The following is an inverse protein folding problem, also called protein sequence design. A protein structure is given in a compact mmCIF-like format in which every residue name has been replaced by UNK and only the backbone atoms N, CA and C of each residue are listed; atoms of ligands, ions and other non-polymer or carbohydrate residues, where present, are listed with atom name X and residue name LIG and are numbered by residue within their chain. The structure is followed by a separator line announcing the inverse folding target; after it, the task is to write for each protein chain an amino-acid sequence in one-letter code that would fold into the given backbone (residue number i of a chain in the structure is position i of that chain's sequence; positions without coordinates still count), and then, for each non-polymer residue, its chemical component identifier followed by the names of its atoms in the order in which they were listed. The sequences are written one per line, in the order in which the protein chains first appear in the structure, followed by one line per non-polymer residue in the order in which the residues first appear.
data_IF_418161951432
#
_entry.id   IF_418161951432
#
_cell.length_a   1.000
_cell.length_b   1.000
_cell.length_c   1.000
_cell.angle_alpha   90.00
_cell.angle_beta   90.00
_cell.angle_gamma   90.00
#
_symmetry.space_group_name_H-M   'P 1'
#
loop_
_entity.id
_entity.type
_entity.pdbx_description
1 polymer ?
#
# COMPACT_ATOMS: atom_id res chain seq x y z
N UNK A 1 28.24 -30.06 46.60
CA UNK A 1 27.25 -29.54 45.64
C UNK A 1 26.69 -28.15 45.83
N UNK A 2 27.18 -27.28 45.59
CA UNK A 2 27.01 -25.51 45.84
C UNK A 2 25.56 -25.77 44.97
N UNK A 3 24.15 -25.83 45.72
CA UNK A 3 22.97 -26.04 45.08
C UNK A 3 22.49 -24.56 45.57
N UNK A 4 22.61 -23.52 44.07
CA UNK A 4 21.37 -22.88 43.93
C UNK A 4 21.47 -21.39 44.10
N UNK A 5 22.76 -20.75 42.50
CA UNK A 5 22.16 -19.65 42.31
C UNK A 5 21.81 -19.69 40.95
N UNK A 6 21.09 -18.86 40.63
CA UNK A 6 20.72 -18.63 38.99
C UNK A 6 21.13 -17.27 38.75
N UNK A 7 21.63 -17.30 37.84
CA UNK A 7 22.30 -15.99 36.51
C UNK A 7 20.86 -15.28 36.38
N UNK A 8 20.23 -15.69 36.14
CA UNK A 8 18.94 -14.95 35.52
C UNK A 8 18.29 -13.80 36.54
N UNK A 9 18.67 -12.54 35.68
CA UNK A 9 18.33 -11.17 36.36
C UNK A 9 19.61 -10.84 37.44
N UNK A 10 20.71 -11.64 37.29
CA UNK A 10 22.18 -11.28 38.33
C UNK A 10 23.25 -11.28 37.44
N UNK A 11 23.25 -11.15 36.24
CA UNK A 11 24.64 -11.14 35.29
C UNK A 11 25.00 -9.94 35.70
N UNK A 12 26.55 -9.78 35.78
CA UNK A 12 27.15 -8.53 35.87
C UNK A 12 27.43 -8.16 37.39
N UNK A 13 26.81 -8.73 38.48
CA UNK A 13 26.09 -8.05 40.01
C UNK A 13 27.42 -9.04 40.56
N UNK A 14 28.63 -8.12 41.30
CA UNK A 14 29.49 -8.47 42.27
C UNK A 14 29.16 -8.83 43.23
N UNK A 15 28.64 -10.14 43.77
CA UNK A 15 28.04 -10.51 44.90
C UNK A 15 29.20 -11.48 45.76
N UNK A 16 29.81 -10.18 46.38
CA UNK A 16 31.10 -10.66 47.43
C UNK A 16 30.66 -12.12 48.52
N UNK A 17 29.82 -12.58 48.40
CA UNK A 17 29.35 -13.65 49.36
C UNK A 17 30.44 -15.32 48.65
N UNK A 18 31.13 -15.36 49.23
CA UNK A 18 31.95 -16.14 49.38
C UNK A 18 31.93 -17.69 49.06
N UNK A 19 30.74 -17.42 49.54
CA UNK A 19 30.18 -19.37 49.28
C UNK A 19 29.35 -19.29 48.66
N UNK A 20 29.26 -18.61 47.01
CA UNK A 20 28.05 -19.12 45.85
C UNK A 20 28.92 -19.02 44.86
N UNK A 21 28.50 -19.37 43.34
CA UNK A 21 28.86 -19.12 42.05
C UNK A 21 28.42 -17.98 41.73
N UNK A 22 29.33 -17.44 40.70
CA UNK A 22 29.56 -15.89 40.59
C UNK A 22 28.63 -15.77 38.97
N UNK A 23 28.39 -14.77 38.49
CA UNK A 23 27.80 -14.34 37.39
C UNK A 23 28.35 -13.15 36.88
N UNK A 24 29.49 -13.22 36.76
CA UNK A 24 30.47 -11.79 35.98
C UNK A 24 31.12 -12.24 35.12
N UNK A 25 31.93 -11.46 34.35
CA UNK A 25 32.97 -12.04 33.25
C UNK A 25 34.35 -12.49 33.90
N UNK A 26 34.36 -12.18 35.35
CA UNK A 26 35.49 -12.94 35.62
C UNK A 26 35.37 -14.12 36.19
N UNK A 27 34.10 -14.75 35.88
CA UNK A 27 33.98 -16.49 36.75
C UNK A 27 34.41 -17.47 36.16
N UNK A 28 34.86 -17.36 34.64
CA UNK A 28 35.76 -18.01 33.68
C UNK A 28 36.96 -18.14 34.15
N UNK A 29 37.77 -17.19 34.56
CA UNK A 29 38.69 -16.82 35.01
C UNK A 29 39.18 -17.75 36.35
N UNK A 30 38.58 -17.19 37.36
CA UNK A 30 38.47 -18.15 38.86
C UNK A 30 37.82 -19.42 38.59
N UNK A 31 37.02 -19.84 38.11
CA UNK A 31 36.34 -21.69 37.76
C UNK A 31 35.06 -21.59 38.84
N UNK A 32 34.49 -20.57 38.75
CA UNK A 32 33.33 -20.58 39.99
C UNK A 32 31.92 -19.70 39.30
N UNK A 33 31.66 -19.95 37.85
CA UNK A 33 31.19 -19.56 37.26
C UNK A 33 29.64 -19.99 37.91
N UNK A 34 28.55 -20.01 37.82
CA UNK A 34 27.24 -20.38 38.28
C UNK A 34 26.71 -21.49 36.73
N UNK A 35 26.22 -22.27 36.70
CA UNK A 35 25.65 -23.73 36.09
C UNK A 35 25.30 -23.08 34.49
N UNK A 36 24.05 -21.95 35.30
CA UNK A 36 23.17 -21.40 34.12
C UNK A 36 24.10 -19.71 33.22
N UNK A 37 25.51 -19.68 33.78
CA UNK A 37 26.09 -18.40 33.73
C UNK A 37 26.11 -18.12 31.94
N UNK A 38 26.21 -19.38 31.04
CA UNK A 38 26.31 -19.73 29.72
C UNK A 38 24.79 -18.90 28.88
N UNK A 39 24.12 -19.79 29.47
CA UNK A 39 22.49 -19.73 28.95
C UNK A 39 22.11 -18.31 29.55
N UNK A 40 22.59 -17.86 30.77
CA UNK A 40 21.57 -16.35 31.29
C UNK A 40 22.71 -15.51 30.51
N UNK A 41 23.54 -15.38 30.63
CA UNK A 41 24.74 -14.22 30.43
C UNK A 41 24.87 -14.00 29.60
N UNK A 42 25.54 -14.65 28.14
CA UNK A 42 25.90 -14.59 27.53
C UNK A 42 24.78 -14.73 25.98
N UNK A 43 23.60 -14.09 26.54
CA UNK A 43 22.28 -14.19 25.60
C UNK A 43 21.77 -13.03 25.93
N UNK A 44 20.65 -12.27 24.58
CA UNK A 44 20.15 -10.98 24.80
C UNK A 44 18.83 -11.33 24.78
N UNK A 45 18.26 -12.52 25.27
CA UNK A 45 17.09 -12.72 25.25
C UNK A 45 16.65 -12.18 26.59
N UNK A 46 15.84 -11.09 26.45
CA UNK A 46 14.78 -10.44 27.86
C UNK A 46 15.77 -9.31 28.28
N UNK A 47 16.84 -8.99 27.77
CA UNK A 47 18.16 -7.93 27.91
C UNK A 47 18.41 -7.01 27.49
N UNK A 48 17.64 -6.39 25.74
CA UNK A 48 18.00 -5.95 24.53
C UNK A 48 17.11 -4.22 25.65
N UNK A 49 18.25 -3.93 24.95
CA UNK A 49 18.23 -1.98 25.63
C UNK A 49 18.63 -1.73 27.19
N UNK A 50 19.66 -3.16 27.45
CA UNK A 50 19.86 -2.81 28.95
C UNK A 50 21.35 -1.35 29.03
N UNK A 51 21.56 -1.00 30.28
CA UNK A 51 22.33 0.01 30.15
C UNK A 51 23.84 -0.85 30.36
N UNK A 52 24.68 -0.30 30.12
CA UNK A 52 26.18 -0.85 30.08
C UNK A 52 26.61 -0.82 30.95
N UNK A 53 27.35 -2.65 31.57
CA UNK A 53 27.63 -2.98 32.64
C UNK A 53 29.16 -3.86 32.37
N UNK A 54 30.18 -3.37 32.52
CA UNK A 54 31.73 -3.84 32.24
C UNK A 54 31.79 -4.72 33.05
N UNK A 55 31.13 -5.42 34.01
CA UNK A 55 31.30 -6.67 34.39
C UNK A 55 30.25 -7.80 33.98
N UNK A 56 29.28 -7.64 33.08
CA UNK A 56 28.92 -8.40 31.79
C UNK A 56 29.97 -9.22 30.77
N UNK A 57 29.56 -10.36 30.68
CA UNK A 57 30.20 -11.12 29.47
C UNK A 57 30.22 -10.54 28.32
N UNK A 58 29.51 -10.15 27.84
CA UNK A 58 28.84 -9.00 26.32
C UNK A 58 27.48 -7.93 27.31
N UNK A 59 27.17 -7.60 25.81
CA UNK A 59 26.04 -6.16 25.91
C UNK A 59 25.13 -6.35 25.09
N UNK A 60 24.19 -6.07 25.66
CA UNK A 60 22.65 -6.05 24.74
C UNK A 60 22.42 -4.59 24.32
N UNK A 61 23.24 -3.44 24.58
CA UNK A 61 22.79 -2.05 24.73
C UNK A 61 23.16 -1.72 23.16
N UNK A 62 22.57 -0.33 22.74
CA UNK A 62 22.63 0.22 21.34
C UNK A 62 24.03 0.46 20.87
N UNK A 63 24.66 0.61 21.70
CA UNK A 63 26.17 0.93 21.55
C UNK A 63 26.84 -0.34 21.00
N UNK A 64 26.64 -1.36 21.69
CA UNK A 64 27.33 -2.27 21.55
C UNK A 64 28.42 -3.21 20.61
N UNK A 65 28.00 -2.72 19.35
CA UNK A 65 28.15 -3.21 17.87
C UNK A 65 29.45 -2.28 17.66
N UNK A 66 29.28 -0.89 18.45
CA UNK A 66 29.93 -0.04 18.41
C UNK A 66 31.78 0.00 18.84
N UNK A 67 31.75 -0.86 19.87
CA UNK A 67 32.55 -1.82 21.08
C UNK A 67 33.00 -2.83 20.53
N UNK A 68 32.47 -3.76 19.75
CA UNK A 68 32.56 -4.82 19.32
C UNK A 68 32.04 -6.31 20.57
N UNK A 69 31.36 -5.68 21.58
CA UNK A 69 31.18 -6.49 22.59
C UNK A 69 29.82 -7.17 22.96
N UNK A 70 29.00 -6.76 21.58
CA UNK A 70 27.88 -7.61 21.61
C UNK A 70 27.66 -8.82 22.22
N UNK A 71 26.64 -9.32 22.57
CA UNK A 71 25.98 -11.22 22.16
C UNK A 71 25.95 -11.68 21.52
N UNK A 72 26.79 -12.49 21.37
CA UNK A 72 26.49 -12.99 20.00
C UNK A 72 25.00 -13.53 19.25
N UNK A 73 23.73 -13.36 20.19
CA UNK A 73 22.37 -13.65 19.72
C UNK A 73 21.65 -12.15 19.68
N UNK A 74 22.35 -11.11 19.68
CA UNK A 74 22.26 -9.64 19.69
C UNK A 74 20.97 -9.36 18.78
N UNK A 75 21.63 -9.81 17.56
CA UNK A 75 20.85 -9.17 16.26
C UNK A 75 19.55 -10.02 16.05
N UNK A 76 19.50 -11.42 16.73
CA UNK A 76 18.31 -12.61 17.04
C UNK A 76 17.56 -12.04 17.46
N UNK A 77 17.91 -11.58 19.30
CA UNK A 77 16.74 -11.37 20.12
C UNK A 77 16.59 -9.54 20.31
N UNK A 78 17.45 -9.07 19.89
CA UNK A 78 17.28 -7.23 19.69
C UNK A 78 16.79 -6.85 18.81
N UNK A 79 16.61 -7.69 17.69
CA UNK A 79 16.10 -7.31 16.06
C UNK A 79 16.98 -6.55 15.38
N UNK A 80 18.23 -6.05 15.55
CA UNK A 80 18.91 -4.76 15.59
C UNK A 80 18.45 -3.42 15.35
N UNK A 81 18.64 -2.71 16.95
CA UNK A 81 18.06 -1.35 17.11
C UNK A 81 17.16 -0.78 16.82
N UNK A 82 16.29 -0.67 17.94
CA UNK A 82 14.98 0.45 18.16
C UNK A 82 14.96 1.30 18.43
N UNK A 83 16.00 1.97 18.71
CA UNK A 83 16.20 3.59 18.69
C UNK A 83 17.80 4.39 18.33
N UNK A 84 18.45 5.00 17.86
CA UNK A 84 19.14 5.93 18.10
C UNK A 84 19.87 6.64 16.85
N UNK A 85 21.02 7.46 17.13
CA UNK A 85 21.61 7.66 15.93
C UNK A 85 22.06 6.70 15.01
N UNK A 86 22.19 6.47 13.59
CA UNK A 86 22.72 5.44 12.84
C UNK A 86 22.06 4.52 12.74
N UNK A 87 20.74 4.70 12.54
CA UNK A 87 19.53 3.70 12.10
C UNK A 87 19.82 3.09 10.68
N UNK A 88 20.04 2.07 10.38
CA UNK A 88 20.12 0.85 9.16
C UNK A 88 18.88 0.20 8.33
N UNK A 89 18.09 0.03 9.17
CA UNK A 89 17.03 -0.91 9.65
C UNK A 89 15.29 -0.26 9.44
N UNK A 90 14.20 -0.84 8.62
CA UNK A 90 12.97 -0.65 8.69
C UNK A 90 12.47 -1.63 9.79
N UNK A 91 12.90 -2.75 10.30
CA UNK A 91 12.56 -3.10 11.36
C UNK A 91 11.55 -2.52 12.81
N UNK A 92 10.28 -2.48 12.69
CA UNK A 92 9.52 -1.42 13.99
C UNK A 92 9.59 0.08 13.60
N UNK A 93 9.82 0.32 11.84
CA UNK A 93 9.79 1.93 11.57
C UNK A 93 9.06 2.32 10.62
N UNK A 94 8.48 1.26 10.30
CA UNK A 94 7.27 1.45 8.84
C UNK A 94 6.16 2.65 8.93
N UNK A 95 6.54 3.87 8.39
CA UNK A 95 5.41 4.73 8.51
C UNK A 95 5.85 5.66 9.56
N UNK A 96 7.07 5.84 10.11
CA UNK A 96 7.86 7.08 11.20
C UNK A 96 7.62 8.23 10.58
N UNK A 97 7.35 9.19 11.30
CA UNK A 97 7.81 11.00 10.76
C UNK A 97 9.04 10.95 10.24
N UNK A 98 9.81 11.78 9.42
CA UNK A 98 11.21 12.20 9.06
C UNK A 98 12.05 12.36 10.22
N UNK A 99 12.69 11.96 10.75
CA UNK A 99 13.61 12.54 11.94
C UNK A 99 15.28 12.70 10.82
N UNK A 100 15.96 13.79 10.92
CA UNK A 100 16.98 13.97 10.21
C UNK A 100 18.21 13.42 11.32
N UNK A 101 18.07 12.69 12.72
CA UNK A 101 19.45 11.78 12.98
C UNK A 101 19.04 10.35 12.63
N UNK A 102 18.00 9.65 11.60
CA UNK A 102 18.76 8.91 11.57
C UNK A 102 19.49 8.32 10.12
N UNK A 103 19.92 7.40 9.71
CA UNK A 103 21.15 7.48 8.48
C UNK A 103 19.99 6.89 7.56
N UNK A 104 19.28 6.48 7.49
CA UNK A 104 17.91 6.20 6.36
C UNK A 104 16.42 6.07 7.23
N UNK A 105 15.40 6.55 6.17
CA UNK A 105 14.11 6.60 6.54
C UNK A 105 13.26 5.95 6.35
N UNK A 106 11.96 5.04 7.18
CA UNK A 106 11.62 4.17 6.89
C UNK A 106 10.11 5.06 6.35
N UNK A 107 9.38 6.32 5.98
CA UNK A 107 8.89 6.93 5.96
C UNK A 107 7.98 6.59 4.14
N UNK A 108 6.66 6.63 4.15
CA UNK A 108 6.19 6.89 2.72
C UNK A 108 7.00 7.73 1.76
N UNK A 109 7.39 8.81 2.33
CA UNK A 109 8.26 10.10 1.75
C UNK A 109 9.73 9.30 1.22
N UNK A 110 10.40 8.46 1.89
CA UNK A 110 11.49 8.07 1.33
C UNK A 110 12.16 8.14 0.42
N UNK A 111 11.11 7.26 -0.73
CA UNK A 111 11.76 7.16 -1.86
C UNK A 111 11.93 8.39 -3.23
N UNK A 112 11.28 9.17 -2.76
CA UNK A 112 11.08 10.47 -2.87
C UNK A 112 12.27 11.79 -2.60
N UNK A 113 12.62 11.18 -1.60
CA UNK A 113 14.45 11.92 -1.11
C UNK A 113 15.52 10.84 -1.56
N UNK A 114 15.33 9.77 -1.74
CA UNK A 114 16.41 8.91 -1.92
C UNK A 114 17.24 8.52 -0.82
N UNK A 115 16.57 8.57 0.55
CA UNK A 115 17.18 8.20 1.92
C UNK A 115 16.58 6.78 2.62
N UNK A 116 16.04 6.12 1.64
CA UNK A 116 14.84 5.05 2.13
C UNK A 116 16.26 3.77 2.79
N UNK A 117 15.60 3.49 3.82
CA UNK A 117 16.56 1.79 4.20
C UNK A 117 16.61 0.79 3.22
N UNK A 118 17.98 0.32 3.44
CA UNK A 118 17.95 -1.02 2.31
C UNK A 118 17.31 -2.10 2.49
N UNK A 119 16.34 -2.24 3.38
CA UNK A 119 15.15 -3.22 4.04
C UNK A 119 13.98 -2.82 3.74
N UNK A 120 13.98 -1.44 3.24
CA UNK A 120 12.70 -1.04 3.30
C UNK A 120 11.52 -1.35 2.68
N UNK A 121 11.75 -1.54 1.24
CA UNK A 121 10.92 -2.57 0.40
C UNK A 121 10.40 -3.85 1.13
N UNK A 122 11.68 -5.11 1.65
CA UNK A 122 11.71 -6.34 2.29
C UNK A 122 10.89 -6.30 3.54
N UNK A 123 11.00 -5.36 4.29
CA UNK A 123 10.54 -4.51 5.59
C UNK A 123 9.32 -4.33 5.92
N UNK A 124 9.03 -3.19 5.19
CA UNK A 124 7.80 -2.15 4.96
C UNK A 124 7.20 -1.99 3.78
N UNK A 125 7.11 -2.84 3.01
CA UNK A 125 6.52 -3.06 1.01
C UNK A 125 7.03 -1.84 0.45
N UNK A 126 8.20 -1.39 1.02
CA UNK A 126 8.84 -0.41 0.11
C UNK A 126 7.48 1.25 -0.10
N UNK A 127 8.01 2.30 0.11
CA UNK A 127 7.24 3.66 0.08
C UNK A 127 6.74 3.96 -1.29
N UNK A 128 5.67 3.27 -1.32
CA UNK A 128 5.14 3.65 -2.60
C UNK A 128 4.19 2.30 -2.85
N UNK A 129 3.44 2.38 -2.05
CA UNK A 129 2.16 1.14 -2.08
C UNK A 129 1.81 1.35 -3.88
N UNK A 130 2.53 1.34 -4.67
CA UNK A 130 2.29 1.37 -6.34
C UNK A 130 2.05 -0.07 -6.58
N UNK A 131 1.05 -0.73 -7.22
CA UNK A 131 1.15 -1.84 -7.95
C UNK A 131 2.28 -2.00 -8.94
N UNK A 132 2.83 -3.12 -8.52
CA UNK A 132 4.08 -3.63 -10.10
C UNK A 132 3.49 -3.73 -10.93
N UNK A 133 3.67 -3.04 -12.41
CA UNK A 133 3.15 -3.95 -13.89
C UNK A 133 2.79 -5.43 -14.01
N UNK A 134 3.75 -6.45 -12.96
CA UNK A 134 3.06 -7.44 -13.13
C UNK A 134 2.21 -7.64 -11.84
N UNK A 135 1.74 -7.15 -10.98
CA UNK A 135 0.46 -7.18 -10.17
C UNK A 135 -0.49 -6.62 -10.67
N UNK A 136 -0.43 -5.34 -11.64
CA UNK A 136 -1.40 -5.11 -12.06
C UNK A 136 -1.64 -5.64 -13.54
N UNK A 137 -0.57 -6.17 -14.13
CA UNK A 137 -0.74 -7.24 -14.99
C UNK A 137 -2.55 -8.64 -14.68
N UNK A 138 -1.70 -9.06 -13.32
CA UNK A 138 -1.95 -10.59 -12.80
C UNK A 138 -3.87 -9.55 -12.46
N UNK A 139 -3.81 -8.69 -11.89
CA UNK A 139 -5.25 -8.37 -11.30
C UNK A 139 -6.31 -7.88 -12.67
N UNK A 140 -5.57 -7.30 -13.80
CA UNK A 140 -6.38 -6.91 -15.40
C UNK A 140 -6.78 -8.70 -15.79
N UNK A 141 -5.86 -9.41 -15.52
CA UNK A 141 -6.23 -10.60 -16.09
C UNK A 141 -7.57 -11.46 -15.33
N UNK A 142 -7.22 -11.22 -13.66
CA UNK A 142 -8.45 -11.76 -12.87
C UNK A 142 -9.71 -10.77 -13.21
N UNK A 143 -9.77 -9.64 -13.22
CA UNK A 143 -11.14 -8.94 -13.19
C UNK A 143 -11.53 -9.10 -14.42
N UNK A 144 -11.03 -9.41 -15.89
CA UNK A 144 -11.38 -9.87 -17.09
C UNK A 144 -12.18 -11.16 -16.75
N UNK A 145 -11.27 -11.73 -16.01
CA UNK A 145 -12.15 -13.32 -15.96
C UNK A 145 -13.53 -13.30 -15.20
N UNK A 146 -13.51 -12.73 -14.07
CA UNK A 146 -14.35 -12.51 -13.38
C UNK A 146 -15.84 -11.29 -13.84
N UNK A 147 -15.34 -10.75 -15.13
CA UNK A 147 -16.35 -9.94 -15.79
C UNK A 147 -17.84 -11.07 -16.41
N UNK A 148 -18.27 -10.61 -15.49
CA UNK A 148 -19.57 -12.07 -16.52
C UNK A 148 -20.80 -10.64 -16.66
N UNK A 149 -20.64 -9.40 -17.13
CA UNK A 149 -21.21 -8.03 -17.11
C UNK A 149 -20.93 -7.97 -18.48
N UNK A 150 -19.70 -8.46 -19.24
CA UNK A 150 -19.20 -8.05 -20.33
C UNK A 150 -20.46 -8.63 -22.10
N UNK A 151 -20.19 -7.71 -22.49
CA UNK A 151 -21.51 -7.81 -23.19
C UNK A 151 -20.40 -8.59 -25.19
N UNK A 152 -19.08 -8.08 -25.21
CA UNK A 152 -18.10 -8.27 -25.57
C UNK A 152 -18.23 -9.34 -27.17
N UNK A 153 -19.19 -10.33 -26.69
CA UNK A 153 -19.20 -11.42 -27.39
C UNK A 153 -20.33 -11.56 -28.44
N UNK A 154 -21.62 -10.49 -27.71
CA UNK A 154 -22.73 -10.16 -28.43
C UNK A 154 -22.66 -9.03 -29.50
N UNK A 155 -21.40 -8.72 -29.51
CA UNK A 155 -21.25 -7.36 -30.11
C UNK A 155 -20.64 -8.18 -31.59
N UNK A 156 -20.86 -7.44 -32.93
CA UNK A 156 -20.74 -7.62 -33.96
C UNK A 156 -19.70 -6.18 -34.44
N UNK A 157 -18.38 -6.55 -35.01
CA UNK A 157 -17.38 -5.21 -35.40
C UNK A 157 -17.22 -5.40 -36.71
N UNK A 158 -17.59 -4.63 -37.49
CA UNK A 158 -17.35 -4.41 -39.11
C UNK A 158 -16.13 -2.91 -39.38
N UNK A 159 -15.12 -3.64 -39.15
CA UNK A 159 -13.60 -2.80 -39.13
C UNK A 159 -13.23 -2.52 -40.87
N UNK A 160 -14.27 -2.25 -41.44
CA UNK A 160 -14.39 -2.34 -42.73
C UNK A 160 -12.84 -1.76 -43.40
N UNK A 161 -12.56 -0.77 -44.29
CA UNK A 161 -11.28 -0.38 -45.13
C UNK A 161 -10.32 0.06 -44.54
N UNK A 162 -8.85 0.09 -44.17
CA UNK A 162 -7.94 0.60 -43.45
C UNK A 162 -7.14 1.55 -44.48
N UNK A 163 -7.71 2.61 -43.60
CA UNK A 163 -6.98 4.09 -43.99
C UNK A 163 -5.42 4.24 -43.52
N UNK A 164 -4.75 5.56 -44.24
CA UNK A 164 -3.59 6.11 -43.77
C UNK A 164 -3.84 7.61 -43.00
N UNK A 165 -2.88 7.56 -42.72
CA UNK A 165 -2.18 9.12 -42.12
C UNK A 165 -2.33 10.50 -43.00
N UNK A 166 -1.94 9.91 -44.75
CA UNK A 166 -2.31 10.78 -45.83
C UNK A 166 -3.06 10.95 -46.74
N UNK A 167 -4.13 9.83 -45.80
CA UNK A 167 -5.53 9.99 -46.91
C UNK A 167 -6.79 10.97 -46.51
N UNK A 168 -7.56 11.31 -46.95
CA UNK A 168 -8.80 11.96 -46.48
C UNK A 168 -10.16 11.17 -46.61
N UNK A 169 -9.93 9.89 -47.75
CA UNK A 169 -10.54 8.83 -48.22
C UNK A 169 -11.48 8.28 -46.87
N UNK A 170 -12.77 8.28 -47.07
CA UNK A 170 -13.37 7.67 -45.92
C UNK A 170 -13.99 6.10 -46.49
N UNK A 171 -12.60 5.19 -45.76
CA UNK A 171 -12.97 3.99 -45.67
C UNK A 171 -13.87 3.32 -45.14
N UNK A 172 -14.17 3.71 -44.03
CA UNK A 172 -15.03 2.97 -43.20
C UNK A 172 -16.91 3.88 -42.99
N UNK A 173 -17.29 3.92 -44.58
CA UNK A 173 -18.62 4.63 -44.27
C UNK A 173 -20.08 4.09 -43.48
N UNK A 174 -19.41 2.84 -42.76
CA UNK A 174 -20.75 1.68 -42.15
C UNK A 174 -20.56 2.54 -40.44
N UNK A 175 -21.31 1.95 -39.44
CA UNK A 175 -21.04 2.12 -38.36
C UNK A 175 -20.26 1.03 -38.04
N UNK A 176 -19.45 1.39 -37.12
CA UNK A 176 -18.04 0.28 -36.22
C UNK A 176 -18.83 -1.13 -35.60
N UNK A 177 -20.08 -0.68 -35.26
CA UNK A 177 -20.70 -1.61 -33.99
C UNK A 177 -21.94 -1.79 -34.78
N UNK A 178 -22.54 -3.16 -34.45
CA UNK A 178 -23.97 -3.82 -34.34
C UNK A 178 -24.06 -4.15 -33.36
N UNK A 179 -25.00 -3.49 -32.38
CA UNK A 179 -24.68 -3.73 -31.00
C UNK A 179 -27.09 -4.15 -30.88
N UNK A 180 -27.05 -5.68 -30.07
CA UNK A 180 -28.51 -6.23 -30.50
C UNK A 180 -29.28 -5.10 -28.41
N UNK A 181 -30.27 -5.45 -28.68
CA UNK A 181 -30.78 -4.79 -27.51
C UNK A 181 -30.81 -5.35 -26.18
N UNK A 182 -30.48 -6.99 -25.98
CA UNK A 182 -29.96 -7.70 -24.97
C UNK A 182 -28.64 -7.04 -24.18
N UNK A 183 -27.81 -7.06 -25.22
CA UNK A 183 -26.36 -6.22 -24.83
C UNK A 183 -26.80 -5.13 -24.15
N UNK A 184 -27.70 -3.83 -23.97
CA UNK A 184 -27.71 -3.04 -23.41
C UNK A 184 -28.57 -3.31 -22.12
N UNK A 185 -29.24 -4.69 -21.90
CA UNK A 185 -30.48 -4.83 -20.91
C UNK A 185 -29.42 -4.97 -19.64
N UNK A 186 -28.69 -5.73 -19.54
CA UNK A 186 -28.00 -5.90 -18.41
C UNK A 186 -27.89 -4.70 -17.14
N UNK A 187 -27.96 -4.96 -15.88
CA UNK A 187 -28.60 -4.39 -14.93
C UNK A 187 -27.55 -3.13 -14.54
N UNK A 188 -26.17 -3.37 -14.88
CA UNK A 188 -24.93 -2.10 -14.75
C UNK A 188 -24.75 -1.63 -15.78
N UNK A 189 -25.14 -1.90 -17.26
CA UNK A 189 -25.16 -1.24 -18.59
C UNK A 189 -26.25 -0.15 -18.46
N UNK A 190 -27.89 -1.18 -18.07
CA UNK A 190 -28.87 0.08 -18.24
C UNK A 190 -28.88 0.88 -17.34
N UNK A 191 -28.20 0.86 -15.88
CA UNK A 191 -28.09 1.66 -15.04
C UNK A 191 -26.64 3.10 -15.62
N UNK A 192 -25.86 2.35 -16.16
CA UNK A 192 -24.92 3.34 -16.87
C UNK A 192 -25.36 4.11 -17.72
N UNK A 193 -26.40 4.09 -18.81
CA UNK A 193 -27.32 4.41 -19.99
C UNK A 193 -27.86 5.68 -19.36
N UNK A 194 -28.51 5.14 -18.04
CA UNK A 194 -29.65 6.24 -17.48
C UNK A 194 -28.62 7.25 -16.34
N UNK A 195 -27.52 7.41 -15.81
CA UNK A 195 -26.17 7.98 -15.54
C UNK A 195 -26.29 8.86 -16.61
N UNK A 196 -25.53 8.26 -17.79
CA UNK A 196 -25.20 8.85 -19.09
C UNK A 196 -26.36 10.20 -19.57
N UNK A 197 -27.36 9.51 -19.83
CA UNK A 197 -28.44 10.62 -20.37
C UNK A 197 -29.36 12.03 -19.52
N UNK A 198 -28.15 11.97 -17.89
CA UNK A 198 -28.23 13.09 -17.13
C UNK A 198 -27.24 14.61 -17.58
N UNK A 199 -26.28 13.43 -18.39
CA UNK A 199 -25.38 14.51 -19.02
C UNK A 199 -25.95 15.72 -20.12
N UNK A 200 -25.71 16.73 -20.01
CA UNK A 200 -25.91 17.72 -21.40
C UNK A 200 -24.28 18.60 -21.59
N UNK A 201 -23.42 17.51 -22.72
CA UNK A 201 -22.45 17.74 -23.53
C UNK A 201 -22.35 19.48 -23.37
N UNK A 202 -22.81 20.29 -23.22
CA UNK A 202 -22.87 21.59 -23.42
C UNK A 202 -22.59 22.09 -21.99
N UNK A 203 -20.56 22.53 -21.71
CA UNK A 203 -20.34 22.78 -20.33
C UNK A 203 -20.62 24.25 -20.34
N UNK A 204 -21.39 24.87 -21.09
CA UNK A 204 -22.05 26.00 -20.72
C UNK A 204 -23.35 26.48 -19.82
N UNK A 205 -23.90 25.17 -18.71
CA UNK A 205 -24.89 25.26 -18.35
C UNK A 205 -24.71 24.67 -16.69
N UNK A 206 -25.04 25.31 -15.65
CA UNK A 206 -24.91 24.63 -14.26
C UNK A 206 -25.71 23.38 -14.72
N UNK A 207 -25.44 22.48 -14.01
CA UNK A 207 -25.62 20.74 -13.94
C UNK A 207 -26.03 21.08 -12.42
N UNK A 208 -27.63 20.76 -12.78
CA UNK A 208 -28.46 21.03 -11.39
C UNK A 208 -28.60 19.26 -10.44
N UNK A 209 -27.85 18.76 -9.59
CA UNK A 209 -27.70 17.73 -9.05
C UNK A 209 -29.36 17.13 -8.84
N UNK A 210 -29.78 16.77 -9.90
CA UNK A 210 -31.57 16.19 -8.84
C UNK A 210 -31.33 15.34 -7.94
N UNK A 211 -32.93 15.35 -7.17
CA UNK A 211 -32.97 14.19 -6.68
C UNK A 211 -32.58 12.65 -7.27
N UNK A 212 -33.46 12.54 -8.63
CA UNK A 212 -33.49 11.48 -9.60
C UNK A 212 -32.24 11.56 -9.90
N UNK A 213 -31.40 12.24 -10.50
CA UNK A 213 -29.71 11.82 -10.46
C UNK A 213 -29.13 11.36 -9.51
N UNK A 214 -29.29 11.79 -8.46
CA UNK A 214 -28.30 11.36 -6.71
C UNK A 214 -28.81 9.63 -6.91
N UNK A 215 -30.17 9.68 -7.16
CA UNK A 215 -30.58 8.05 -7.00
C UNK A 215 -29.96 7.36 -7.58
N UNK A 216 -29.98 8.00 -9.49
CA UNK A 216 -29.67 7.05 -10.47
C UNK A 216 -28.02 6.50 -10.27
N UNK A 217 -27.17 8.04 -9.83
CA UNK A 217 -25.42 7.76 -9.23
C UNK A 217 -25.56 6.27 -8.35
N UNK A 218 -26.52 6.80 -7.40
CA UNK A 218 -26.44 5.66 -6.21
C UNK A 218 -26.72 4.29 -6.66
N UNK A 219 -27.99 4.26 -7.48
CA UNK A 219 -28.05 2.98 -8.02
C UNK A 219 -26.94 2.40 -8.90
N UNK A 220 -26.46 2.93 -9.87
CA UNK A 220 -25.18 2.64 -10.53
C UNK A 220 -23.98 2.12 -9.81
N UNK A 221 -23.73 3.12 -8.56
CA UNK A 221 -22.38 2.24 -7.79
C UNK A 221 -23.07 1.11 -7.01
N UNK A 222 -23.96 1.27 -6.43
CA UNK A 222 -24.28 -0.37 -5.70
C UNK A 222 -24.33 -1.50 -6.42
N UNK A 223 -24.88 -1.51 -7.89
CA UNK A 223 -24.75 -2.12 -8.56
C UNK A 223 -23.38 -2.92 -9.44
N UNK A 224 -22.40 -1.63 -9.60
CA UNK A 224 -21.43 -1.73 -10.18
C UNK A 224 -20.54 -2.34 -8.46
N UNK A 225 -20.76 -1.81 -7.64
CA UNK A 225 -19.78 -2.41 -6.19
C UNK A 225 -20.47 -3.97 -5.93
N UNK A 226 -21.50 -4.31 -6.48
CA UNK A 226 -22.06 -5.72 -6.09
C UNK A 226 -21.41 -7.22 -6.92
N UNK A 227 -20.40 -6.22 -8.15
CA UNK A 227 -19.81 -7.27 -9.15
C UNK A 227 -18.34 -7.70 -8.30
N UNK A 228 -18.27 -9.09 -8.81
CA UNK A 228 -16.85 -9.68 -8.35
C UNK A 228 -15.73 -9.04 -8.88
N UNK A 229 -16.26 -8.47 -9.92
CA UNK A 229 -14.79 -7.38 -10.30
C UNK A 229 -14.42 -6.03 -9.71
N UNK A 230 -15.64 -5.24 -8.87
CA UNK A 230 -14.92 -4.38 -7.82
C UNK A 230 -14.78 -4.78 -6.13
N UNK A 231 -15.53 -6.03 -6.02
CA UNK A 231 -15.06 -6.86 -4.82
C UNK A 231 -13.17 -7.46 -4.83
N UNK A 232 -12.75 -7.64 -6.29
CA UNK A 232 -11.37 -8.00 -6.41
C UNK A 232 -10.90 -6.90 -5.92
N UNK A 233 -11.44 -5.76 -6.96
CA UNK A 233 -10.42 -4.75 -7.02
C UNK A 233 -10.39 -4.18 -5.39
N UNK A 234 -11.14 -4.33 -5.07
CA UNK A 234 -11.41 -3.59 -3.74
C UNK A 234 -10.56 -4.29 -2.70
N UNK A 235 -10.48 -5.80 -2.47
CA UNK A 235 -9.24 -6.25 -2.11
C UNK A 235 -8.12 -5.75 -2.13
N UNK A 236 -7.65 -5.86 -3.52
CA UNK A 236 -6.23 -5.53 -4.11
C UNK A 236 -5.79 -4.55 -3.60
N UNK A 237 -6.81 -3.11 -3.48
CA UNK A 237 -6.59 -1.98 -3.19
C UNK A 237 -5.91 -1.73 -1.33
N UNK A 238 -7.32 -2.62 -0.88
CA UNK A 238 -6.93 -2.72 0.51
C UNK A 238 -5.20 -3.35 0.95
N UNK A 239 -5.17 -4.69 0.41
CA UNK A 239 -3.89 -5.50 0.49
C UNK A 239 -2.94 -4.56 0.47
N UNK A 240 -2.60 -3.76 -0.89
CA UNK A 240 -1.33 -2.83 -1.18
C UNK A 240 -1.78 -1.30 -0.45
N UNK A 241 -2.64 -1.51 0.93
CA UNK A 241 -2.43 -0.05 1.86
C UNK A 241 -2.97 1.12 0.48
N UNK A 242 -3.62 0.94 -0.36
CA UNK A 242 -3.78 2.58 -1.05
C UNK A 242 -5.22 2.72 -0.52
N UNK A 243 -5.95 2.09 -0.08
CA UNK A 243 -7.33 2.61 0.76
C UNK A 243 -7.62 1.97 1.85
N UNK A 244 -8.29 2.64 2.84
CA UNK A 244 -8.19 2.40 4.19
C UNK A 244 -9.51 2.74 4.64
N UNK A 245 -10.68 2.72 3.81
CA UNK A 245 -11.83 3.13 3.70
C UNK A 245 -12.84 2.12 2.89
N UNK A 246 -13.84 2.24 2.60
CA UNK A 246 -14.64 1.04 1.34
C UNK A 246 -14.38 1.91 0.09
N UNK A 247 -14.72 0.96 -0.62
CA UNK A 247 -14.42 1.57 -2.18
C UNK A 247 -15.33 2.24 -3.05
N UNK A 248 -16.72 1.75 -2.58
CA UNK A 248 -17.78 2.92 -2.71
C UNK A 248 -17.44 4.22 -2.60
N UNK A 249 -17.25 4.29 -1.56
CA UNK A 249 -16.46 6.09 -1.10
C UNK A 249 -15.31 6.66 -1.70
N UNK A 250 -14.32 6.08 -2.19
CA UNK A 250 -13.25 6.54 -2.93
C UNK A 250 -13.64 6.32 -4.19
N UNK A 251 -14.38 5.74 -5.01
CA UNK A 251 -14.95 5.82 -6.39
C UNK A 251 -16.19 6.62 -6.38
N UNK A 252 -16.87 6.53 -5.49
CA UNK A 252 -17.84 8.07 -5.30
C UNK A 252 -16.91 9.61 -5.09
N UNK A 253 -15.80 9.68 -4.05
CA UNK A 253 -15.38 10.71 -4.75
C UNK A 253 -14.11 11.32 -5.58
N UNK A 254 -13.50 10.01 -6.24
CA UNK A 254 -12.93 9.89 -7.16
C UNK A 254 -13.74 10.47 -8.76
N UNK A 255 -14.86 9.99 -9.17
CA UNK A 255 -15.49 9.87 -10.28
C UNK A 255 -16.76 11.06 -10.14
N UNK A 256 -17.43 11.16 -8.96
CA UNK A 256 -18.43 11.65 -8.91
C UNK A 256 -18.71 12.99 -8.20
N UNK A 257 -17.27 13.92 -7.59
CA UNK A 257 -16.78 15.17 -7.16
C UNK A 257 -17.17 16.06 -8.15
N UNK A 258 -17.76 17.10 -8.26
CA UNK A 258 -17.79 18.10 -8.91
C UNK A 258 -16.50 19.01 -8.78
N UNK A 259 -16.16 19.64 -9.63
CA UNK A 259 -14.92 20.55 -9.68
C UNK A 259 -14.88 21.51 -10.97
N UNK A 260 -14.02 22.67 -10.63
CA UNK A 260 -14.35 23.65 -11.26
C UNK A 260 -12.68 24.06 -12.30
N UNK A 261 -13.33 24.10 -13.36
CA UNK A 261 -11.91 23.83 -14.37
C UNK A 261 -11.55 24.96 -14.63
N UNK A 262 -12.32 25.62 -15.02
CA UNK A 262 -12.23 27.74 -15.20
C UNK A 262 -13.23 28.54 -15.06
N UNK A 263 -12.99 30.06 -14.42
CA UNK A 263 -13.94 30.62 -14.45
C UNK A 263 -15.22 30.67 -13.61
N UNK A 264 -14.93 30.07 -12.59
CA UNK A 264 -16.07 29.83 -11.17
C UNK A 264 -17.44 29.03 -11.69
N UNK A 265 -17.75 28.20 -13.04
CA UNK A 265 -18.77 27.20 -13.10
C UNK A 265 -17.63 25.86 -12.65
N UNK A 266 -18.92 25.87 -11.45
CA UNK A 266 -19.08 24.26 -10.89
C UNK A 266 -19.53 23.24 -11.81
N UNK A 267 -19.51 22.04 -12.84
CA UNK A 267 -20.50 21.31 -13.11
C UNK A 267 -19.40 20.33 -14.02
N UNK A 268 -18.63 19.96 -13.57
CA UNK A 268 -17.86 18.71 -14.03
C UNK A 268 -17.28 18.01 -13.02
N UNK A 269 -17.57 16.63 -13.32
CA UNK A 269 -17.10 15.44 -12.18
C UNK A 269 -15.60 14.97 -13.76
N UNK A 270 -15.01 13.42 -12.68
CA UNK A 270 -14.24 13.06 -12.96
C UNK A 270 -15.26 11.77 -14.47
N UNK A 271 -16.33 11.54 -13.88
CA UNK A 271 -17.16 10.52 -14.66
C UNK A 271 -17.22 10.98 -16.16
N UNK A 272 -17.89 12.21 -16.04
CA UNK A 272 -18.08 12.96 -17.60
C UNK A 272 -17.15 13.12 -18.26
N UNK A 273 -15.90 13.29 -17.55
CA UNK A 273 -14.81 13.50 -18.70
C UNK A 273 -14.42 12.20 -19.54
N UNK A 274 -14.60 11.27 -18.72
CA UNK A 274 -13.96 9.60 -19.19
C UNK A 274 -15.11 9.09 -20.00
N UNK A 275 -16.22 8.65 -19.46
CA UNK A 275 -17.18 8.38 -20.02
C UNK A 275 -18.63 8.91 -21.15
N UNK A 276 -18.84 10.23 -20.47
CA UNK A 276 -19.80 10.92 -21.52
C UNK A 276 -19.20 11.76 -22.60
N UNK A 277 -17.87 12.07 -22.67
CA UNK A 277 -16.83 12.82 -23.43
C UNK A 277 -17.92 14.34 -23.29
N UNK A 278 -16.67 14.93 -23.67
CA UNK A 278 -16.82 16.47 -23.50
C UNK A 278 -16.76 17.22 -25.13
N UNK A 279 -17.97 17.75 -25.50
CA UNK A 279 -17.70 18.67 -26.66
C UNK A 279 -17.20 19.86 -26.45
N UNK A 280 -16.12 20.46 -26.72
CA UNK A 280 -15.23 21.89 -26.56
C UNK A 280 -15.73 22.66 -27.73
N UNK A 281 -16.79 23.64 -28.13
CA UNK A 281 -16.81 24.41 -29.64
C UNK A 281 -17.13 23.78 -30.52
N UNK A 282 -18.22 22.47 -29.91
CA UNK A 282 -18.65 21.53 -30.98
C UNK A 282 -18.06 20.21 -31.47
N UNK A 283 -16.80 20.08 -31.08
CA UNK A 283 -16.21 19.13 -31.59
C UNK A 283 -15.43 18.15 -30.23
N UNK A 284 -15.53 17.21 -30.53
CA UNK A 284 -15.58 15.69 -29.45
C UNK A 284 -14.05 15.88 -29.09
N UNK A 285 -14.44 16.62 -27.45
CA UNK A 285 -12.55 16.77 -27.31
C UNK A 285 -11.92 15.33 -26.49
N UNK A 286 -12.77 14.29 -26.30
CA UNK A 286 -12.28 12.99 -25.98
C UNK A 286 -13.60 12.08 -25.32
N UNK A 287 -13.50 10.96 -26.15
CA UNK A 287 -14.68 10.12 -25.56
C UNK A 287 -13.70 8.64 -25.78
N UNK A 288 -13.56 7.44 -24.55
CA UNK A 288 -12.94 6.31 -24.77
C UNK A 288 -13.84 5.42 -23.97
N UNK A 289 -14.91 5.51 -23.66
CA UNK A 289 -16.00 4.46 -23.22
C UNK A 289 -16.07 2.88 -23.92
#
# INVERSE_FOLDING_TARGET
GVHGKSCVGQCGIDDHDQTACECNSLCETYGDCCDDFVSACKSCAGRCGEAYLYSKPCQCNDDCASHGNCCNDYDQECGGITSGPGLLSCVGRCGEAFNPANDCSCNTGCDSHSDCCSDYNDICGGGGGGATDGELRALSEQILAADVNGVGSQLTVDDQGQTSSSSNADEAPLPLLTVPESALSGPTIAALLALQDNYVADVAFDEDDTTEEMVEKDNFLDLIMATDVMNITEAFLQDKGLINRPLREVIDEIWFTQYSRSGGHVGSSGFEHSFVGELKGGQVSGFHN
#
